data_IF_653446352984
#
_entry.id   IF_653446352984
#
_cell.length_a   1.000
_cell.length_b   1.000
_cell.length_c   1.000
_cell.angle_alpha   90.00
_cell.angle_beta   90.00
_cell.angle_gamma   90.00
#
_symmetry.space_group_name_H-M   'P 1'
#
loop_
_entity.id
_entity.type
_entity.pdbx_description
1 polymer ?
#
# COMPACT_ATOMS: atom_id res chain seq x y z
N UNK A 1 -35.61 7.50 -22.69
CA UNK A 1 -34.69 8.03 -21.97
C UNK A 1 -33.01 7.71 -21.93
N UNK A 2 -32.34 8.22 -22.28
CA UNK A 2 -30.85 7.47 -22.55
C UNK A 2 -30.35 7.57 -21.18
N UNK A 3 -30.16 6.47 -20.73
CA UNK A 3 -29.10 6.06 -19.31
C UNK A 3 -28.20 6.75 -19.58
N UNK A 4 -27.48 7.98 -18.97
CA UNK A 4 -26.28 8.48 -19.14
C UNK A 4 -25.12 7.58 -18.30
N UNK A 5 -24.15 7.62 -19.39
CA UNK A 5 -23.30 6.49 -19.54
C UNK A 5 -22.29 6.47 -18.14
N UNK A 6 -22.11 5.43 -17.49
CA UNK A 6 -21.59 5.87 -16.50
C UNK A 6 -20.33 6.75 -16.49
N UNK A 7 -19.95 7.43 -15.41
CA UNK A 7 -19.11 8.46 -15.34
C UNK A 7 -17.63 7.55 -15.74
N UNK A 8 -17.61 6.37 -15.06
CA UNK A 8 -16.42 5.44 -15.89
C UNK A 8 -16.03 5.51 -17.51
N UNK A 9 -17.37 5.43 -18.20
CA UNK A 9 -17.32 5.09 -20.20
C UNK A 9 -16.89 6.70 -20.09
N UNK A 10 -17.54 7.59 -19.48
CA UNK A 10 -16.99 9.24 -20.28
C UNK A 10 -15.78 9.18 -19.52
N UNK A 11 -14.94 8.87 -18.37
CA UNK A 11 -13.90 9.37 -18.05
C UNK A 11 -12.60 8.35 -19.41
N UNK A 12 -13.12 7.22 -19.22
CA UNK A 12 -12.47 6.73 -20.98
C UNK A 12 -12.46 6.57 -21.82
N UNK A 13 -13.48 7.39 -22.38
CA UNK A 13 -13.53 7.58 -23.78
C UNK A 13 -12.48 9.17 -23.73
N UNK A 14 -12.97 10.37 -22.93
CA UNK A 14 -11.90 11.17 -23.05
C UNK A 14 -10.61 11.46 -23.03
N UNK A 15 -10.08 10.05 -21.68
CA UNK A 15 -8.81 9.82 -21.25
C UNK A 15 -8.14 9.26 -23.20
N UNK A 16 -9.12 8.12 -23.39
CA UNK A 16 -8.74 7.45 -25.03
C UNK A 16 -8.39 8.44 -26.10
N UNK A 17 -9.23 9.74 -25.98
CA UNK A 17 -9.41 11.01 -26.75
C UNK A 17 -8.03 11.70 -26.66
N UNK A 18 -7.31 12.07 -25.35
CA UNK A 18 -6.14 12.25 -25.35
C UNK A 18 -5.13 11.94 -25.15
N UNK A 19 -5.18 10.42 -25.76
CA UNK A 19 -4.00 9.77 -26.06
C UNK A 19 -3.81 9.53 -27.53
N UNK A 20 -5.25 9.51 -28.14
CA UNK A 20 -5.41 9.73 -29.85
C UNK A 20 -4.82 11.70 -29.97
N UNK A 21 -5.15 12.30 -29.33
CA UNK A 21 -5.04 13.54 -29.61
C UNK A 21 -3.28 14.02 -29.40
N UNK A 22 -2.66 12.93 -28.52
CA UNK A 22 -1.31 12.67 -28.13
C UNK A 22 -0.76 12.08 -29.64
N UNK A 23 -0.76 11.17 -29.62
CA UNK A 23 -0.62 10.71 -31.35
C UNK A 23 -0.98 11.59 -32.05
N UNK A 24 -2.00 12.22 -32.62
CA UNK A 24 -2.28 12.84 -33.78
C UNK A 24 -1.08 14.09 -33.37
N UNK A 25 -0.60 14.81 -32.52
CA UNK A 25 0.40 15.80 -32.18
C UNK A 25 1.39 15.11 -32.71
N UNK A 26 1.58 14.03 -32.57
CA UNK A 26 3.13 13.64 -33.23
C UNK A 26 3.22 12.99 -34.67
N UNK A 27 2.20 13.11 -35.24
CA UNK A 27 2.29 13.30 -36.69
C UNK A 27 1.85 14.51 -37.75
N UNK A 28 1.11 15.56 -37.01
CA UNK A 28 0.88 16.86 -37.34
C UNK A 28 2.51 17.63 -37.35
N UNK A 29 3.02 16.93 -38.34
CA UNK A 29 4.35 17.84 -39.10
C UNK A 29 3.30 19.25 -40.35
N UNK A 30 3.49 20.20 -39.40
CA UNK A 30 2.99 21.23 -40.15
C UNK A 30 4.36 22.72 -39.71
N UNK A 31 5.26 22.41 -41.03
CA UNK A 31 6.17 23.63 -41.84
C UNK A 31 6.20 24.63 -40.53
N UNK A 32 7.39 24.51 -39.90
CA UNK A 32 8.34 25.39 -39.85
C UNK A 32 9.27 25.71 -38.87
N UNK A 33 10.93 25.13 -39.50
CA UNK A 33 12.00 25.62 -39.36
C UNK A 33 12.68 24.50 -38.19
N UNK A 34 14.12 24.76 -38.11
CA UNK A 34 15.35 23.22 -37.45
C UNK A 34 15.63 23.73 -36.54
N UNK A 35 15.95 22.75 -35.59
CA UNK A 35 16.77 22.59 -34.68
C UNK A 35 16.00 22.54 -32.86
N UNK A 36 14.90 22.62 -32.70
CA UNK A 36 14.34 22.47 -31.45
C UNK A 36 13.20 21.64 -31.66
N UNK A 37 13.26 20.46 -32.29
CA UNK A 37 12.06 19.77 -32.60
C UNK A 37 12.51 18.07 -31.53
N UNK A 38 13.34 18.06 -31.34
CA UNK A 38 13.91 16.79 -30.48
C UNK A 38 12.56 16.82 -28.94
N UNK A 39 12.31 18.15 -28.23
CA UNK A 39 11.79 18.08 -27.08
C UNK A 39 10.50 17.44 -27.00
N UNK A 40 9.53 18.21 -27.93
CA UNK A 40 8.13 18.50 -27.81
C UNK A 40 8.07 16.51 -28.51
N UNK A 41 8.96 16.07 -29.25
CA UNK A 41 8.92 14.55 -29.70
C UNK A 41 9.27 13.87 -28.60
N UNK A 42 10.22 13.80 -27.98
CA UNK A 42 10.69 13.20 -26.93
C UNK A 42 9.11 13.39 -25.58
N UNK A 43 9.12 14.56 -25.33
CA UNK A 43 7.75 14.86 -24.56
C UNK A 43 6.57 14.28 -25.23
N UNK A 44 6.49 13.96 -26.26
CA UNK A 44 4.72 13.46 -26.55
C UNK A 44 4.90 11.58 -26.54
N UNK A 45 6.38 11.52 -27.03
CA UNK A 45 6.53 9.73 -26.89
C UNK A 45 6.73 9.26 -25.32
N UNK A 46 6.65 10.01 -24.37
CA UNK A 46 7.20 10.05 -22.95
C UNK A 46 5.58 9.82 -22.65
N UNK A 47 4.90 11.02 -23.00
CA UNK A 47 3.31 11.57 -22.66
C UNK A 47 2.80 10.15 -23.03
N UNK A 48 2.57 9.58 -24.11
CA UNK A 48 2.20 8.32 -24.66
C UNK A 48 2.21 7.47 -24.24
N UNK A 49 3.70 7.00 -23.81
CA UNK A 49 4.50 5.84 -22.91
C UNK A 49 3.81 5.65 -21.32
N UNK A 50 3.51 7.01 -20.82
CA UNK A 50 2.89 7.39 -19.69
C UNK A 50 1.64 7.12 -19.37
N UNK A 51 1.10 7.51 -20.60
CA UNK A 51 -0.71 7.43 -20.45
C UNK A 51 -0.55 6.27 -20.96
N UNK A 52 0.12 4.92 -21.71
CA UNK A 52 -0.19 3.44 -21.90
C UNK A 52 -0.05 2.89 -20.44
N UNK A 53 0.87 3.35 -20.03
CA UNK A 53 1.02 2.27 -18.96
C UNK A 53 -0.55 2.91 -17.84
N UNK A 54 -0.44 4.22 -17.89
CA UNK A 54 -1.44 4.33 -16.68
C UNK A 54 -2.16 4.13 -17.20
N UNK A 55 -3.25 4.35 -18.49
CA UNK A 55 -4.43 3.11 -18.73
C UNK A 55 -4.04 1.81 -18.19
N UNK A 56 -2.83 0.78 -18.87
CA UNK A 56 -2.79 -0.28 -18.62
C UNK A 56 -3.37 -0.49 -16.71
N UNK A 57 -2.46 0.19 -15.83
CA UNK A 57 -2.44 0.24 -14.40
C UNK A 57 -3.95 0.61 -13.74
N UNK A 58 -4.51 1.42 -14.89
CA UNK A 58 -5.92 1.78 -14.04
C UNK A 58 -7.54 0.84 -14.73
N UNK A 59 -7.12 -0.10 -15.84
CA UNK A 59 -7.47 -1.36 -16.09
C UNK A 59 -7.39 -2.15 -15.36
N UNK A 60 -6.45 -2.77 -14.60
CA UNK A 60 -6.34 -3.76 -13.37
C UNK A 60 -7.20 -3.50 -12.73
N UNK A 61 -7.64 -4.58 -11.70
CA UNK A 61 -8.63 -4.69 -10.65
C UNK A 61 -7.87 -4.06 -9.16
N UNK A 62 -8.44 -3.67 -8.87
CA UNK A 62 -7.99 -3.25 -7.11
C UNK A 62 -6.80 -4.00 -6.79
N UNK A 63 -7.18 -5.09 -6.26
CA UNK A 63 -6.10 -6.22 -5.76
C UNK A 63 -4.73 -6.50 -6.42
N UNK A 64 -4.88 -5.88 -7.73
CA UNK A 64 -4.05 -6.44 -8.89
C UNK A 64 -3.07 -5.22 -8.71
N UNK A 65 -3.87 -3.95 -8.58
CA UNK A 65 -2.99 -2.55 -9.07
C UNK A 65 -2.32 -2.37 -7.14
N UNK A 66 -2.82 -3.10 -6.07
CA UNK A 66 -1.73 -2.89 -4.90
C UNK A 66 -0.81 -2.91 -4.63
N UNK A 67 -0.12 -3.46 -5.57
CA UNK A 67 1.60 -3.23 -5.22
C UNK A 67 2.12 -2.20 -6.09
N UNK A 68 1.45 -1.38 -7.12
CA UNK A 68 1.71 -0.49 -7.54
C UNK A 68 0.77 1.16 -8.26
N UNK A 69 -0.19 1.06 -7.14
CA UNK A 69 -0.77 2.04 -6.97
C UNK A 69 -1.05 2.91 -8.89
N UNK A 70 0.43 3.30 -8.34
CA UNK A 70 0.95 4.75 -8.75
C UNK A 70 2.06 3.71 -9.91
N UNK A 71 1.78 3.98 -11.14
CA UNK A 71 3.48 3.32 -12.28
C UNK A 71 4.47 3.67 -11.39
N UNK A 72 4.32 5.01 -10.92
CA UNK A 72 6.17 5.00 -10.35
C UNK A 72 6.33 4.99 -9.43
N UNK A 73 5.89 3.96 -8.47
CA UNK A 73 5.77 2.92 -7.57
C UNK A 73 6.76 1.47 -8.25
N UNK A 74 7.92 1.07 -8.45
CA UNK A 74 8.13 -0.19 -8.30
C UNK A 74 7.77 -0.82 -7.83
N UNK A 75 7.72 -2.37 -8.18
CA UNK A 75 6.85 -3.58 -7.50
C UNK A 75 8.22 -3.53 -6.44
N UNK A 76 9.59 -3.86 -6.49
CA UNK A 76 10.36 -4.10 -5.92
C UNK A 76 10.19 -3.42 -4.28
N UNK A 77 10.14 -2.36 -4.54
CA UNK A 77 10.03 -0.57 -3.96
C UNK A 77 9.03 -0.93 -2.75
N UNK A 78 7.83 -1.49 -3.09
CA UNK A 78 6.37 -2.37 -2.28
C UNK A 78 7.15 -3.38 -1.41
N UNK A 79 7.10 -4.61 -2.42
CA UNK A 79 7.30 -5.71 -1.56
C UNK A 79 8.70 -5.49 -0.32
N UNK A 80 9.69 -4.47 -0.78
CA UNK A 80 10.92 -4.21 0.02
C UNK A 80 10.15 -4.10 1.35
N UNK A 81 9.12 -2.50 1.44
CA UNK A 81 8.39 -1.73 2.15
C UNK A 81 7.62 -3.16 3.22
N UNK A 82 6.70 -3.49 2.40
CA UNK A 82 6.34 -4.32 2.64
C UNK A 82 6.63 -5.51 3.82
N UNK A 83 7.30 -5.90 3.37
CA UNK A 83 8.49 -7.21 4.41
C UNK A 83 9.11 -6.61 5.21
N UNK A 84 9.49 -5.42 4.98
CA UNK A 84 9.96 -4.35 6.26
C UNK A 84 8.99 -4.49 6.99
N UNK A 85 7.83 -3.79 6.81
CA UNK A 85 6.99 -3.49 7.66
C UNK A 85 6.33 -4.74 8.38
N UNK A 86 6.13 -6.06 7.94
CA UNK A 86 5.83 -7.43 8.66
C UNK A 86 7.01 -8.04 9.37
N UNK A 87 8.22 -7.58 9.23
CA UNK A 87 9.23 -8.13 10.12
C UNK A 87 9.38 -7.01 11.43
N UNK A 88 8.81 -6.05 11.61
CA UNK A 88 9.00 -5.14 12.15
C UNK A 88 7.95 -5.04 13.17
N UNK A 89 6.88 -5.79 12.40
CA UNK A 89 5.60 -5.94 13.17
C UNK A 89 5.71 -7.27 14.20
N UNK A 90 6.29 -8.24 13.64
CA UNK A 90 6.75 -9.57 14.18
C UNK A 90 7.98 -9.44 15.10
N UNK A 91 8.71 -8.55 14.89
CA UNK A 91 9.92 -7.77 15.81
C UNK A 91 8.96 -7.12 17.41
N UNK A 92 8.05 -6.60 17.27
CA UNK A 92 7.26 -6.02 18.23
C UNK A 92 6.93 -6.90 18.76
N UNK A 93 5.80 -8.19 18.37
CA UNK A 93 5.39 -8.93 19.18
C UNK A 93 6.52 -9.73 20.22
N UNK A 94 7.42 -10.16 19.21
CA UNK A 94 8.66 -10.76 20.01
C UNK A 94 9.00 -9.98 21.14
N UNK A 95 9.68 -8.82 21.36
CA UNK A 95 9.43 -8.10 22.59
C UNK A 95 8.34 -7.46 23.39
N UNK A 96 6.93 -8.31 23.30
CA UNK A 96 5.80 -8.19 23.81
C UNK A 96 4.78 -6.93 23.89
N UNK A 97 4.75 -6.14 22.16
CA UNK A 97 4.42 -5.29 21.91
C UNK A 97 3.43 -5.20 21.51
N UNK A 98 2.24 -4.72 21.04
CA UNK A 98 1.05 -4.79 20.15
C UNK A 98 1.47 -4.32 18.84
N UNK A 99 1.22 -4.76 17.32
CA UNK A 99 1.42 -4.95 16.46
C UNK A 99 0.33 -3.31 16.15
N UNK A 100 1.02 -2.37 14.70
CA UNK A 100 0.13 -1.33 14.54
C UNK A 100 -0.75 -1.87 13.52
N UNK A 101 -0.21 -2.95 12.78
CA UNK A 101 -0.80 -3.36 11.58
C UNK A 101 -1.68 -4.71 11.61
N UNK A 102 -2.74 -4.76 11.02
CA UNK A 102 -3.23 -6.68 10.92
C UNK A 102 -2.16 -6.72 9.48
N UNK A 103 -2.04 -7.63 9.22
CA UNK A 103 -1.56 -8.40 7.70
C UNK A 103 -1.72 -9.91 7.55
N UNK A 104 -1.71 -10.17 6.45
CA UNK A 104 -1.66 -11.81 6.54
C UNK A 104 -0.44 -12.05 5.47
N UNK A 105 -0.06 -13.65 5.59
CA UNK A 105 0.86 -14.04 4.73
C UNK A 105 0.68 -15.08 4.44
N UNK A 106 1.23 -15.47 3.55
CA UNK A 106 1.28 -17.00 2.57
C UNK A 106 2.58 -17.36 3.20
N UNK A 107 1.82 -18.50 3.64
CA UNK A 107 3.10 -19.71 3.83
C UNK A 107 3.14 -21.13 2.41
N UNK A 108 4.35 -20.32 2.71
CA UNK A 108 4.70 -21.65 1.07
C UNK A 108 4.76 -23.36 1.28
N UNK A 109 4.52 -23.50 2.96
CA UNK A 109 5.00 -24.64 3.20
C UNK A 109 3.44 -25.40 3.02
N UNK A 110 2.73 -25.04 4.42
CA UNK A 110 1.38 -24.65 4.50
C UNK A 110 0.64 -24.57 3.88
N UNK A 111 0.69 -24.13 2.20
CA UNK A 111 -0.64 -23.52 1.57
C UNK A 111 -1.71 -22.97 2.05
N UNK A 112 -1.49 -22.13 3.17
CA UNK A 112 -2.49 -21.25 3.41
C UNK A 112 -1.97 -19.60 3.86
N UNK A 113 -3.03 -19.02 3.64
CA UNK A 113 -2.46 -17.73 4.03
C UNK A 113 -3.42 -18.14 5.90
N UNK A 114 -2.02 -17.36 6.32
CA UNK A 114 -2.69 -16.93 7.99
C UNK A 114 -2.81 -15.12 8.47
N UNK A 115 -3.35 -15.03 8.95
CA UNK A 115 -3.67 -13.30 9.51
C UNK A 115 -3.31 -12.90 10.64
N UNK A 116 -2.95 -11.86 11.08
CA UNK A 116 -1.98 -11.75 11.91
C UNK A 116 -3.08 -10.43 12.76
N UNK A 117 -3.86 -10.43 13.78
CA UNK A 117 -4.28 -9.03 14.50
C UNK A 117 -2.95 -8.27 15.08
N UNK A 118 -3.83 -7.72 15.52
CA UNK A 118 -3.23 -6.22 16.28
C UNK A 118 -2.24 -6.45 17.74
N UNK A 119 -2.95 -7.73 18.22
CA UNK A 119 -2.59 -8.30 19.36
C UNK A 119 -1.52 -9.79 18.84
N UNK A 120 -1.51 -9.66 17.71
CA UNK A 120 -0.75 -10.95 17.63
C UNK A 120 -1.45 -12.43 17.77
N UNK A 121 -2.64 -12.35 17.81
CA UNK A 121 -3.49 -13.60 17.35
C UNK A 121 -3.52 -14.09 15.79
N UNK A 122 -2.77 -14.94 15.76
CA UNK A 122 -2.86 -15.72 14.28
C UNK A 122 -4.22 -16.41 14.09
N UNK A 123 -4.84 -15.93 12.99
CA UNK A 123 -5.94 -16.98 12.61
C UNK A 123 -5.45 -17.60 11.12
N UNK A 124 -6.12 -18.57 10.95
CA UNK A 124 -5.93 -19.79 9.77
C UNK A 124 -6.93 -19.84 9.26
N UNK A 125 -6.85 -19.22 7.33
CA UNK A 125 -8.01 -19.46 7.06
C UNK A 125 -7.97 -20.55 5.69
N UNK A 126 -7.97 -21.86 5.95
CA UNK A 126 -8.19 -22.78 4.85
C UNK A 126 -9.04 -22.78 3.87
N UNK A 127 -9.00 -21.90 2.77
CA UNK A 127 -10.10 -21.75 1.64
C UNK A 127 -10.12 -23.13 0.89
N UNK A 128 -11.36 -23.86 0.95
CA UNK A 128 -11.64 -24.70 0.21
C UNK A 128 -12.15 -23.90 -1.26
N UNK A 129 -11.78 -23.87 -2.47
CA UNK A 129 -12.72 -23.04 -3.60
C UNK A 129 -13.65 -23.72 -4.07
N UNK A 130 -14.63 -24.56 -3.07
CA UNK A 130 -15.92 -24.59 -3.65
C UNK A 130 -16.89 -23.39 -4.66
N UNK A 131 -16.99 -24.68 -5.65
CA UNK A 131 -18.18 -23.35 -6.31
C UNK A 131 -19.65 -23.20 -5.83
N UNK A 132 -19.77 -23.83 -4.41
CA UNK A 132 -20.67 -23.50 -3.67
C UNK A 132 -20.50 -22.43 -2.66
N UNK A 133 -19.47 -21.36 -2.89
CA UNK A 133 -19.46 -20.63 -1.69
C UNK A 133 -19.78 -19.51 -2.83
N UNK A 134 -21.24 -18.75 -2.63
CA UNK A 134 -21.84 -17.91 -2.99
C UNK A 134 -21.20 -16.71 -2.59
N UNK A 135 -20.71 -16.30 -1.88
CA UNK A 135 -19.53 -14.89 -1.54
C UNK A 135 -18.69 -14.97 -2.66
N UNK A 136 -18.36 -15.84 -3.10
CA UNK A 136 -17.18 -15.92 -4.20
C UNK A 136 -17.65 -16.52 -5.51
N UNK A 137 -18.99 -16.91 -5.85
CA UNK A 137 -19.29 -17.13 -6.97
C UNK A 137 -19.78 -15.53 -7.59
N UNK A 138 -20.22 -14.83 -7.64
CA UNK A 138 -20.68 -13.50 -7.68
C UNK A 138 -19.93 -12.24 -7.86
N UNK A 139 -18.26 -12.75 -7.01
CA UNK A 139 -17.54 -11.41 -7.08
C UNK A 139 -16.39 -12.05 -8.17
N UNK A 140 -16.39 -10.15 -9.48
CA UNK A 140 -15.70 -10.37 -10.62
C UNK A 140 -13.80 -10.87 -10.16
N UNK A 141 -13.74 -10.39 -8.88
CA UNK A 141 -12.08 -10.69 -8.53
C UNK A 141 -11.98 -12.52 -9.02
N UNK A 142 -13.16 -13.29 -8.26
CA UNK A 142 -12.67 -14.93 -8.15
C UNK A 142 -13.09 -15.26 -10.11
N UNK A 143 -13.02 -14.57 -11.02
CA UNK A 143 -14.12 -14.93 -12.47
C UNK A 143 -13.07 -15.68 -13.18
N UNK A 144 -11.14 -15.14 -12.86
CA UNK A 144 -10.54 -15.76 -13.56
C UNK A 144 -10.57 -17.22 -13.03
N UNK A 145 -10.13 -17.74 -11.61
CA UNK A 145 -9.97 -18.17 -10.87
C UNK A 145 -10.92 -19.58 -11.22
N UNK A 146 -12.63 -18.88 -11.04
CA UNK A 146 -13.54 -20.15 -11.21
C UNK A 146 -13.49 -20.24 -12.81
N UNK A 147 -13.17 -19.40 -13.75
CA UNK A 147 -13.43 -19.96 -14.82
C UNK A 147 -12.43 -20.94 -15.60
N UNK A 148 -11.58 -20.79 -14.75
CA UNK A 148 -10.22 -21.90 -15.41
C UNK A 148 -10.39 -23.37 -14.81
N UNK A 149 -9.82 -23.83 -15.89
CA UNK A 149 -10.29 -25.16 -16.43
C UNK A 149 -9.50 -26.01 -15.33
N UNK A 150 -8.91 -25.81 -14.57
CA UNK A 150 -8.20 -26.39 -13.33
C UNK A 150 -7.00 -25.26 -12.45
N UNK A 151 -7.47 -25.92 -11.36
CA UNK A 151 -6.76 -24.89 -10.41
C UNK A 151 -5.22 -25.51 -10.15
N UNK A 152 -4.12 -24.55 -10.71
CA UNK A 152 -3.08 -24.20 -10.93
C UNK A 152 -2.21 -23.92 -9.25
N UNK A 153 -1.39 -24.20 -8.57
CA UNK A 153 -0.60 -23.58 -7.28
C UNK A 153 -0.82 -21.95 -7.43
N UNK A 154 -0.30 -21.84 -8.27
CA UNK A 154 -0.65 -20.14 -8.73
C UNK A 154 -2.12 -19.51 -8.70
N UNK A 155 -2.93 -20.14 -9.15
CA UNK A 155 -4.39 -19.91 -8.95
C UNK A 155 -5.07 -20.11 -7.72
N UNK A 156 -4.05 -21.57 -6.59
CA UNK A 156 -4.79 -21.14 -5.45
C UNK A 156 -4.30 -20.20 -4.86
N UNK A 157 -2.98 -19.97 -5.18
CA UNK A 157 -2.54 -18.99 -3.87
C UNK A 157 -3.20 -18.15 -4.33
N UNK A 158 -3.09 -17.28 -5.36
CA UNK A 158 -3.78 -15.89 -6.03
C UNK A 158 -5.25 -15.78 -4.97
N UNK A 159 -6.05 -17.32 -5.25
CA UNK A 159 -7.29 -17.30 -4.80
C UNK A 159 -7.38 -16.82 -3.41
N UNK A 160 -6.75 -17.74 -2.28
CA UNK A 160 -6.26 -17.49 -0.99
C UNK A 160 -5.91 -15.93 -0.74
N UNK A 161 -4.96 -15.21 -1.69
CA UNK A 161 -5.10 -14.15 -1.25
C UNK A 161 -6.29 -13.26 -1.74
N UNK A 162 -6.83 -13.57 -2.37
CA UNK A 162 -8.21 -12.73 -2.92
C UNK A 162 -9.12 -12.35 -1.68
N UNK A 163 -9.69 -13.83 -1.13
CA UNK A 163 -10.10 -14.33 0.09
C UNK A 163 -9.64 -13.62 1.23
N UNK A 164 -8.57 -13.08 1.00
CA UNK A 164 -8.16 -13.04 2.64
C UNK A 164 -8.10 -10.89 2.54
N UNK A 165 -7.90 -10.67 1.14
CA UNK A 165 -7.97 -9.15 0.75
C UNK A 165 -9.37 -8.76 1.03
N UNK A 166 -10.55 -9.45 0.50
CA UNK A 166 -12.15 -9.37 0.50
C UNK A 166 -12.00 -8.64 1.90
N UNK A 167 -11.87 -10.03 2.79
CA UNK A 167 -12.05 -10.09 4.30
C UNK A 167 -11.72 -8.22 5.17
N UNK A 168 -10.91 -8.10 4.27
CA UNK A 168 -9.83 -6.85 4.90
C UNK A 168 -9.75 -5.83 4.12
N UNK A 169 -10.44 -5.39 3.34
CA UNK A 169 -9.94 -4.21 2.19
C UNK A 169 -10.88 -2.96 2.97
N UNK A 170 -11.56 -3.00 3.36
CA UNK A 170 -12.34 -2.42 4.34
C UNK A 170 -11.33 -1.90 5.62
N UNK A 171 -10.47 -2.62 6.09
CA UNK A 171 -10.09 -2.19 7.23
C UNK A 171 -8.71 -1.78 7.12
N UNK A 172 -8.57 -0.15 7.88
CA UNK A 172 -7.96 0.70 8.41
C UNK A 172 -6.72 0.71 8.57
N UNK A 173 -6.58 -0.75 9.45
CA UNK A 173 -5.47 -1.09 9.62
C UNK A 173 -4.47 -2.16 8.80
N UNK A 174 -5.45 -2.39 7.87
CA UNK A 174 -4.55 -3.20 7.15
C UNK A 174 -3.18 -3.03 6.32
N UNK A 175 -2.16 -3.41 6.77
CA UNK A 175 -0.75 -2.97 6.03
C UNK A 175 -1.01 -2.52 4.73
N UNK A 176 -1.53 -3.87 3.84
CA UNK A 176 -1.59 -3.58 2.47
C UNK A 176 -2.19 -2.46 2.34
N UNK A 177 -3.56 -1.83 3.05
CA UNK A 177 -4.37 -1.04 2.86
C UNK A 177 -3.58 0.76 2.78
N UNK A 178 -2.67 0.33 4.23
CA UNK A 178 -1.60 1.38 4.51
C UNK A 178 -0.19 1.53 3.58
N UNK A 179 0.05 0.97 2.88
CA UNK A 179 1.03 0.58 2.12
C UNK A 179 0.39 1.47 1.20
N UNK A 180 -0.69 1.10 0.39
CA UNK A 180 -1.18 1.64 -1.22
C UNK A 180 -1.14 3.31 -0.67
N UNK A 181 -2.04 3.62 0.35
CA UNK A 181 -1.88 5.64 0.68
C UNK A 181 -0.91 5.52 0.86
N UNK A 182 0.29 5.27 1.86
CA UNK A 182 1.96 5.69 1.72
C UNK A 182 2.28 5.74 0.72
N UNK A 183 2.65 7.44 0.71
CA UNK A 183 3.78 8.19 -0.39
C UNK A 183 5.12 7.67 -0.56
N UNK A 184 5.55 6.99 -1.61
CA UNK A 184 6.70 7.00 -1.62
C UNK A 184 7.85 8.16 -1.05
N UNK A 185 8.73 7.53 -0.24
CA UNK A 185 9.91 8.70 0.58
C UNK A 185 11.08 7.95 -0.09
N UNK A 186 12.31 9.02 -0.02
CA UNK A 186 13.28 8.92 -0.81
C UNK A 186 14.11 7.78 0.41
N UNK A 187 13.78 7.88 1.81
CA UNK A 187 13.98 6.38 2.49
C UNK A 187 13.57 5.32 2.15
N UNK A 188 12.33 5.05 1.26
CA UNK A 188 11.89 3.85 0.82
C UNK A 188 12.53 3.37 0.05
N UNK A 189 13.36 4.08 -0.92
CA UNK A 189 14.13 4.30 -2.21
C UNK A 189 15.46 3.71 -1.84
N UNK A 190 16.24 4.05 -0.44
CA UNK A 190 17.25 3.38 -0.40
C UNK A 190 16.82 1.96 0.50
N UNK A 191 16.01 1.61 1.40
CA UNK A 191 16.10 1.07 1.83
C UNK A 191 15.69 -0.30 0.80
N UNK A 192 14.75 -0.41 -0.33
CA UNK A 192 14.84 -0.76 -1.40
C UNK A 192 15.82 -2.00 -1.94
N UNK A 193 16.68 -0.16 -2.19
CA UNK A 193 17.83 -0.97 -3.14
C UNK A 193 18.77 -1.69 -1.85
N UNK A 194 19.07 -1.55 -0.35
CA UNK A 194 19.82 -2.06 0.16
C UNK A 194 19.49 -3.39 0.59
N UNK A 195 17.60 -3.75 0.69
CA UNK A 195 17.64 -5.22 0.50
C UNK A 195 17.62 -5.61 -0.43
N UNK A 196 17.14 -4.91 -1.81
CA UNK A 196 17.87 -6.15 -3.10
C UNK A 196 19.37 -6.23 -3.14
N UNK A 197 20.11 -5.42 -2.48
CA UNK A 197 21.37 -5.85 -2.62
C UNK A 197 22.22 -6.90 -1.56
N UNK A 198 21.15 -6.93 -0.28
CA UNK A 198 21.83 -7.62 0.50
C UNK A 198 20.92 -9.67 0.33
N UNK A 199 20.18 -9.54 -0.54
CA UNK A 199 19.11 -10.44 -1.02
C UNK A 199 20.04 -11.22 -2.39
N UNK A 200 20.49 -9.88 -3.56
CA UNK A 200 20.98 -10.30 -4.60
C UNK A 200 22.31 -11.15 -4.24
N UNK A 201 22.92 -10.97 -3.55
CA UNK A 201 24.38 -11.14 -2.99
C UNK A 201 24.50 -12.37 -2.03
N UNK A 202 23.48 -12.73 -1.57
CA UNK A 202 22.89 -13.95 -0.44
C UNK A 202 23.40 -13.12 0.58
N UNK A 203 23.98 -11.97 0.99
CA UNK A 203 25.12 -12.20 2.54
C UNK A 203 23.88 -11.84 3.49
N UNK A 204 22.87 -11.74 3.41
CA UNK A 204 21.80 -11.92 4.48
C UNK A 204 21.66 -13.51 4.89
N UNK A 205 21.99 -13.82 6.52
CA UNK A 205 21.23 -14.55 6.81
C UNK A 205 19.68 -14.19 7.07
N UNK A 206 19.00 -14.87 6.35
CA UNK A 206 17.60 -15.13 6.69
C UNK A 206 16.43 -15.11 8.41
N UNK A 207 17.29 -15.51 9.08
CA UNK A 207 17.29 -15.29 10.62
C UNK A 207 17.55 -14.72 11.67
N UNK A 208 18.68 -13.87 10.35
CA UNK A 208 19.17 -12.53 11.29
C UNK A 208 18.30 -10.83 10.87
N UNK A 209 17.98 -11.66 9.60
CA UNK A 209 17.24 -10.12 9.37
C UNK A 209 18.00 -8.76 9.10
N UNK A 210 19.56 -9.01 8.44
CA UNK A 210 20.59 -8.31 8.54
C UNK A 210 19.84 -7.21 7.04
N UNK A 211 19.39 -7.59 6.35
CA UNK A 211 18.73 -6.92 5.21
C UNK A 211 17.46 -5.55 5.33
N UNK A 212 17.12 -5.63 6.75
CA UNK A 212 16.10 -4.42 7.18
C UNK A 212 16.84 -3.87 8.13
N UNK A 213 16.81 -2.43 7.75
CA UNK A 213 17.58 -1.07 8.67
C UNK A 213 16.55 -1.15 10.19
N UNK A 214 16.33 -1.07 10.91
CA UNK A 214 16.43 -0.46 12.35
C UNK A 214 15.03 0.16 12.27
N UNK A 215 14.28 0.22 12.68
CA UNK A 215 12.69 1.06 13.32
C UNK A 215 12.54 1.12 14.34
N UNK A 216 12.82 2.46 15.42
CA UNK A 216 12.50 2.69 16.76
C UNK A 216 11.00 3.10 17.07
N UNK A 217 10.89 2.72 18.06
CA UNK A 217 9.30 2.60 18.56
C UNK A 217 8.31 3.83 18.10
N UNK A 218 9.13 4.89 18.86
CA UNK A 218 8.67 6.37 18.35
C UNK A 218 8.29 6.75 16.86
N UNK A 219 8.93 5.75 15.76
CA UNK A 219 8.55 6.21 14.27
C UNK A 219 6.78 5.27 14.41
N UNK A 220 6.70 4.18 15.09
CA UNK A 220 5.29 3.60 15.25
C UNK A 220 4.34 4.06 15.66
N UNK A 221 4.71 4.76 17.06
CA UNK A 221 3.98 5.63 17.57
C UNK A 221 3.18 6.83 16.40
N UNK A 222 4.42 7.25 15.59
CA UNK A 222 3.49 8.23 14.94
C UNK A 222 2.82 8.02 13.70
N UNK A 223 3.17 6.58 13.24
CA UNK A 223 2.44 5.61 12.20
C UNK A 223 1.19 5.39 12.58
N UNK A 224 1.24 5.28 13.60
CA UNK A 224 -0.29 5.03 14.66
C UNK A 224 -1.18 6.10 14.58
N UNK A 225 -0.30 7.55 15.22
CA UNK A 225 -1.20 8.78 15.04
C UNK A 225 -1.42 9.04 13.23
N UNK A 226 -0.72 8.70 12.43
CA UNK A 226 -0.92 9.31 11.34
C UNK A 226 -2.51 8.14 10.59
N UNK A 227 -2.05 7.04 11.08
CA UNK A 227 -3.74 5.81 10.96
C UNK A 227 -4.60 6.60 11.17
N UNK A 228 -4.75 6.64 12.68
CA UNK A 228 -5.68 7.56 13.37
C UNK A 228 -6.29 8.63 12.38
N UNK A 229 -5.41 9.38 12.29
CA UNK A 229 -5.95 10.76 11.50
C UNK A 229 -5.84 10.34 9.73
N UNK A 230 -6.15 9.20 9.13
CA UNK A 230 -6.28 8.52 8.15
C UNK A 230 -7.59 9.03 7.64
N UNK A 231 -7.74 10.30 6.87
CA UNK A 231 -9.48 10.56 6.51
C UNK A 231 -10.11 9.80 5.50
N UNK A 232 -9.66 8.32 5.21
CA UNK A 232 -10.37 7.59 4.27
C UNK A 232 -11.56 6.60 4.66
N UNK A 233 -11.76 6.98 5.96
CA UNK A 233 -12.77 5.70 5.78
C UNK A 233 -14.71 6.44 5.37
N UNK A 234 -14.83 5.31 4.69
CA UNK A 234 -16.37 6.17 4.50
C UNK A 234 -17.23 6.88 5.56
N UNK A 235 -16.94 6.64 6.61
CA UNK A 235 -18.14 7.20 8.25
C UNK A 235 -17.09 8.82 8.65
N UNK A 236 -17.45 9.93 7.87
CA UNK A 236 -17.27 10.92 8.80
C UNK A 236 -17.12 11.67 9.94
N UNK A 237 -18.48 11.33 11.11
CA UNK A 237 -18.26 10.88 12.37
C UNK A 237 -16.81 10.27 13.04
N UNK A 238 -17.08 9.04 12.69
CA UNK A 238 -15.66 8.36 13.26
C UNK A 238 -14.78 9.09 13.25
N UNK A 239 -14.07 9.47 11.79
CA UNK A 239 -13.42 10.66 11.68
C UNK A 239 -13.08 11.55 12.35
N UNK A 240 -13.92 11.91 12.45
CA UNK A 240 -13.94 13.59 13.52
C UNK A 240 -13.24 13.05 15.01
N UNK A 241 -14.34 12.06 15.22
CA UNK A 241 -14.24 11.58 17.16
C UNK A 241 -12.44 10.61 16.65
N UNK A 242 -12.00 10.01 16.20
CA UNK A 242 -10.74 9.86 16.04
C UNK A 242 -9.63 11.23 16.13
N UNK A 243 -9.69 12.13 15.14
CA UNK A 243 -9.04 13.46 15.39
C UNK A 243 -9.15 13.70 16.09
N UNK A 244 -10.43 13.99 16.83
CA UNK A 244 -10.49 14.98 18.60
C UNK A 244 -9.27 13.87 19.66
N UNK A 245 -9.82 12.85 19.55
CA UNK A 245 -8.90 12.19 20.42
C UNK A 245 -7.24 12.03 20.24
N UNK A 246 -6.89 11.96 18.93
CA UNK A 246 -5.45 12.21 18.77
C UNK A 246 -5.04 13.57 19.14
N UNK A 247 -6.07 14.35 18.99
CA UNK A 247 -5.78 16.06 19.34
C UNK A 247 -5.48 16.05 20.96
N UNK A 248 -6.81 15.60 21.70
CA UNK A 248 -6.41 15.24 23.03
C UNK A 248 -4.74 14.50 23.38
N UNK A 249 -5.22 13.64 23.15
CA UNK A 249 -3.78 12.74 23.81
C UNK A 249 -2.45 13.61 23.19
N UNK A 250 -2.12 14.38 22.48
CA UNK A 250 -1.47 15.21 22.07
C UNK A 250 -1.19 16.27 22.76
N UNK A 251 -2.07 16.86 23.42
CA UNK A 251 -2.41 18.42 24.20
C UNK A 251 -1.92 17.86 25.59
N UNK A 252 -2.51 16.82 26.03
CA UNK A 252 -2.18 15.83 27.24
C UNK A 252 -0.51 15.83 27.42
N UNK A 253 0.19 14.87 26.17
CA UNK A 253 1.63 15.03 26.19
C UNK A 253 2.53 16.32 26.45
N UNK A 254 1.90 17.45 25.56
CA UNK A 254 2.26 18.52 25.69
C UNK A 254 2.77 19.26 27.11
N UNK A 255 1.22 19.42 27.46
CA UNK A 255 1.29 20.11 29.36
C UNK A 255 1.91 19.11 29.83
N UNK A 256 1.90 17.62 30.14
CA UNK A 256 2.46 16.84 30.41
C UNK A 256 4.18 17.07 30.53
N UNK A 257 4.42 17.46 29.60
CA UNK A 257 6.36 17.45 28.80
C UNK A 257 6.40 19.05 29.82
N UNK A 258 5.79 20.12 29.36
CA UNK A 258 5.95 21.46 29.89
C UNK A 258 5.65 21.04 31.56
N UNK A 259 4.91 20.07 32.04
CA UNK A 259 5.26 20.18 33.50
C UNK A 259 5.87 19.84 34.04
N UNK A 260 6.96 18.82 33.27
CA UNK A 260 8.04 17.89 34.22
C UNK A 260 9.18 19.18 33.42
N UNK A 261 9.13 19.82 32.88
CA UNK A 261 10.17 20.82 32.33
C UNK A 261 10.12 22.41 33.32
N UNK A 262 9.20 22.28 34.21
CA UNK A 262 8.79 23.34 34.93
C UNK A 262 9.44 22.54 36.66
N UNK A 263 9.03 21.88 36.81
CA UNK A 263 9.89 21.11 37.87
C UNK A 263 11.10 20.75 37.89
N UNK A 264 11.55 20.35 36.95
CA UNK A 264 12.92 20.33 36.68
C UNK A 264 13.43 21.77 37.31
N UNK A 265 13.13 22.63 36.47
CA UNK A 265 13.71 24.23 36.72
C UNK A 265 13.44 24.40 38.64
N UNK A 266 12.90 24.21 38.73
CA UNK A 266 12.22 24.18 40.22
C UNK A 266 13.26 23.91 41.21
N UNK A 267 13.18 22.47 40.63
CA UNK A 267 14.60 21.61 41.77
C UNK A 267 15.55 22.39 41.19
N UNK A 268 16.57 22.40 40.62
CA UNK A 268 17.64 23.04 40.39
C UNK A 268 17.76 24.80 41.00
N UNK A 269 16.93 25.06 40.64
CA UNK A 269 16.55 26.73 41.41
C UNK A 269 16.85 26.48 43.05
N UNK A 270 16.22 25.44 43.53
CA UNK A 270 16.74 24.96 45.53
C UNK A 270 17.57 24.62 45.64
N UNK A 271 18.66 24.05 44.63
CA UNK A 271 20.09 23.31 44.92
C UNK A 271 20.88 24.10 44.73
N UNK A 272 21.07 25.39 44.38
CA UNK A 272 21.37 26.50 43.93
C UNK A 272 21.51 27.72 45.68
#
# INVERSE_FOLDING_TARGET
>A
MAKKPSLYLFIKNELLLLFLKGIRGLFENKARERSYNFYPKLFGFGATFFGYFWLKQQLKFEFDQRPQINILIPEFIYKSRREHHVYWEMSRLARGKSTTFTHYIWDDESKMVYYIDKKGKQSFEKNIFSRERLDVSDNPLFEKILRAPSITPELFKRGNELIAYTKHMDNRYDLDNYLHQKSITISDWIRAIYYQIWLTFQISNRYRYDHFIGKYDFIYDFEKVKLALNIQGKNQVSQTTDYLKVFINFTDYIINSIQEHVNQKEQTNKSN
#
